data_IF_409487264004
#
_entry.id   IF_409487264004
#
_cell.length_a   1.000
_cell.length_b   1.000
_cell.length_c   1.000
_cell.angle_alpha   90.00
_cell.angle_beta   90.00
_cell.angle_gamma   90.00
#
_symmetry.space_group_name_H-M   'P 1'
#
loop_
_entity.id
_entity.type
_entity.pdbx_description
1 polymer ?
#
# COMPACT_ATOMS: atom_id res chain seq x y z
N UNK A 1 -18.08 7.84 -10.27
CA UNK A 1 -16.74 8.72 -9.85
C UNK A 1 -17.40 9.68 -9.33
N UNK A 2 -18.64 9.78 -8.34
CA UNK A 2 -19.21 10.76 -8.25
C UNK A 2 -19.76 11.18 -6.67
N UNK A 3 -19.25 10.97 -5.62
CA UNK A 3 -19.36 11.02 -4.02
C UNK A 3 -18.24 10.51 -3.30
N UNK A 4 -17.45 11.81 -3.40
CA UNK A 4 -16.43 11.92 -2.25
C UNK A 4 -17.08 11.94 -1.04
N UNK A 5 -17.99 12.82 -1.12
CA UNK A 5 -18.64 13.66 0.67
C UNK A 5 -19.24 12.05 0.98
N UNK A 6 -19.83 11.20 0.16
CA UNK A 6 -20.58 10.25 0.68
C UNK A 6 -19.23 9.34 1.21
N UNK A 7 -18.25 9.05 0.53
CA UNK A 7 -17.35 8.38 0.96
C UNK A 7 -17.07 8.46 2.75
N UNK A 8 -16.79 9.67 2.56
CA UNK A 8 -15.95 10.63 4.04
C UNK A 8 -17.08 10.15 5.02
N UNK A 9 -18.74 10.76 4.69
CA UNK A 9 -19.58 10.73 5.36
C UNK A 9 -19.79 9.04 5.79
N UNK A 10 -19.71 8.23 5.28
CA UNK A 10 -19.12 6.57 5.52
C UNK A 10 -18.18 6.55 6.56
N UNK A 11 -17.46 6.56 6.53
CA UNK A 11 -15.38 6.74 7.05
C UNK A 11 -15.93 7.74 7.86
N UNK A 12 -16.47 8.47 8.18
CA UNK A 12 -16.62 8.88 9.54
C UNK A 12 -18.04 8.68 10.53
N UNK A 13 -18.83 7.82 9.88
CA UNK A 13 -19.89 6.95 10.68
C UNK A 13 -18.38 5.86 11.23
N UNK A 14 -17.94 4.82 10.64
CA UNK A 14 -17.33 3.72 11.01
C UNK A 14 -16.63 4.45 11.48
N UNK A 15 -15.61 5.50 12.16
CA UNK A 15 -14.42 5.68 12.80
C UNK A 15 -15.44 6.29 14.11
N UNK A 16 -16.42 6.38 14.06
CA UNK A 16 -17.40 6.66 15.35
C UNK A 16 -17.52 5.35 16.17
N UNK A 17 -17.95 4.21 15.09
CA UNK A 17 -18.14 2.88 15.77
C UNK A 17 -16.87 2.09 16.14
N UNK A 18 -16.00 1.92 15.08
CA UNK A 18 -14.92 1.23 15.69
C UNK A 18 -13.41 2.15 15.21
N UNK A 19 -12.59 2.93 16.29
CA UNK A 19 -11.43 3.78 15.59
C UNK A 19 -10.73 2.37 15.67
N UNK A 20 -10.28 1.73 16.29
CA UNK A 20 -9.15 0.67 16.24
C UNK A 20 -9.51 -0.40 15.10
N UNK A 21 -10.86 0.23 14.37
CA UNK A 21 -10.26 -1.10 12.89
C UNK A 21 -9.57 -0.53 12.02
N UNK A 22 -8.79 -1.17 11.60
CA UNK A 22 -7.51 -0.89 10.77
C UNK A 22 -7.68 0.09 9.10
N UNK A 23 -8.82 -0.72 8.74
CA UNK A 23 -9.80 -0.65 6.82
C UNK A 23 -10.30 0.79 7.57
N UNK A 24 -11.14 1.49 8.21
CA UNK A 24 -10.94 2.66 8.49
C UNK A 24 -10.18 3.57 7.98
N UNK A 25 -9.19 3.35 8.69
CA UNK A 25 -7.81 4.34 8.78
C UNK A 25 -7.41 4.25 6.98
N UNK A 26 -7.22 3.19 6.52
CA UNK A 26 -6.98 2.76 5.34
C UNK A 26 -8.14 3.87 4.23
N UNK A 27 -9.26 3.65 3.88
CA UNK A 27 -10.11 3.85 3.59
C UNK A 27 -10.18 5.61 4.05
N UNK A 28 -10.05 6.40 4.93
CA UNK A 28 -9.39 7.66 4.82
C UNK A 28 -8.48 7.92 4.12
N UNK A 29 -7.19 7.13 4.31
CA UNK A 29 -6.32 7.20 3.29
C UNK A 29 -6.40 7.18 2.13
N UNK A 30 -7.32 6.23 1.50
CA UNK A 30 -7.44 6.39 0.08
C UNK A 30 -8.39 7.87 -0.42
N UNK A 31 -9.15 8.41 0.60
CA UNK A 31 -10.25 9.61 0.65
C UNK A 31 -8.72 10.95 0.54
N UNK A 32 -8.02 10.59 1.56
CA UNK A 32 -6.78 11.59 1.02
C UNK A 32 -6.40 11.67 0.19
N UNK A 33 -5.84 10.27 -0.16
CA UNK A 33 -5.11 9.99 -1.45
C UNK A 33 -5.67 10.70 -3.09
N UNK A 34 -6.99 10.61 -3.16
CA UNK A 34 -8.01 11.14 -4.24
C UNK A 34 -7.94 12.36 -4.09
N UNK A 35 -8.11 13.14 -3.21
CA UNK A 35 -7.86 14.70 -2.74
C UNK A 35 -6.48 15.45 -2.99
N UNK A 36 -5.36 14.43 -2.77
CA UNK A 36 -4.50 14.82 -3.30
C UNK A 36 -3.27 15.59 -2.02
N UNK A 37 -4.34 14.89 -0.69
CA UNK A 37 -3.54 14.86 0.62
C UNK A 37 -2.46 13.97 1.32
N UNK A 38 -1.01 14.07 0.24
CA UNK A 38 -0.28 12.54 0.70
C UNK A 38 0.03 12.33 1.67
N UNK A 39 0.61 13.53 2.57
CA UNK A 39 1.18 13.91 3.89
C UNK A 39 0.19 12.69 4.74
N UNK A 40 -1.00 13.47 4.87
CA UNK A 40 -2.38 12.92 5.83
C UNK A 40 -2.60 11.39 5.54
N UNK A 41 -2.44 11.01 3.81
CA UNK A 41 -2.91 9.74 3.66
C UNK A 41 -2.03 8.50 4.40
N UNK A 42 -0.08 9.55 4.41
CA UNK A 42 0.53 8.57 4.87
C UNK A 42 0.86 8.21 6.37
N UNK A 43 0.50 9.20 6.90
CA UNK A 43 0.18 9.48 8.52
C UNK A 43 -1.17 8.33 8.73
N UNK A 44 -1.88 8.47 8.25
CA UNK A 44 -3.36 7.34 8.16
C UNK A 44 -2.99 6.25 8.05
N UNK A 45 -2.46 5.64 7.11
CA UNK A 45 -1.61 4.53 7.04
C UNK A 45 -0.79 3.89 8.20
N UNK A 46 -0.16 5.13 8.45
CA UNK A 46 0.59 4.63 9.60
C UNK A 46 0.20 4.39 10.94
N UNK A 47 -1.43 5.14 11.09
CA UNK A 47 -1.90 4.50 12.17
C UNK A 47 -2.37 3.23 11.85
N UNK A 48 -3.04 3.00 10.69
CA UNK A 48 -3.66 1.67 10.33
C UNK A 48 -2.44 0.30 10.72
N UNK A 49 -0.67 0.71 9.99
CA UNK A 49 0.07 -0.26 10.37
C UNK A 49 0.49 -0.55 12.49
N UNK A 50 0.01 1.14 12.84
CA UNK A 50 0.42 0.64 14.09
C UNK A 50 -0.90 -0.47 14.67
N UNK A 51 -2.16 -0.28 14.56
CA UNK A 51 -3.15 -1.51 15.08
C UNK A 51 -2.71 -2.28 14.61
N UNK A 52 -2.69 -2.52 13.10
CA UNK A 52 -2.16 -4.36 12.48
C UNK A 52 -1.10 -3.62 11.20
N UNK A 53 0.00 -4.65 12.10
CA UNK A 53 0.89 -4.58 11.96
C UNK A 53 1.44 -5.26 10.37
N UNK A 54 0.41 -6.21 10.14
CA UNK A 54 0.27 -7.22 8.91
C UNK A 54 -0.90 -6.59 8.22
N UNK A 55 -1.71 -5.66 8.36
CA UNK A 55 -2.28 -5.13 7.29
C UNK A 55 -1.68 -4.91 5.80
N UNK A 56 -2.49 -5.57 4.94
CA UNK A 56 -2.38 -5.80 3.62
C UNK A 56 -2.24 -4.77 2.73
N UNK A 57 -3.43 -3.81 2.70
CA UNK A 57 -4.26 -2.63 2.18
C UNK A 57 -3.54 -1.15 2.76
N UNK A 58 -2.75 -1.60 3.85
CA UNK A 58 -2.34 -0.33 4.20
C UNK A 58 -0.44 -0.75 4.07
N UNK A 59 0.03 -1.50 4.03
CA UNK A 59 1.32 -1.68 3.37
C UNK A 59 1.21 -1.07 1.89
N UNK A 60 0.42 -1.65 1.13
CA UNK A 60 0.58 -1.99 -0.26
C UNK A 60 0.20 -0.66 -0.73
N UNK A 61 -0.54 0.28 -0.22
CA UNK A 61 -1.04 1.54 -0.27
C UNK A 61 0.01 2.63 -0.15
N UNK A 62 1.04 2.36 0.97
CA UNK A 62 2.09 2.99 1.79
C UNK A 62 3.44 3.03 0.69
N UNK A 63 3.37 1.84 0.54
CA UNK A 63 4.40 1.34 -0.62
C UNK A 63 4.23 2.02 -1.65
N UNK A 64 3.01 2.18 -2.39
CA UNK A 64 2.63 2.88 -3.38
C UNK A 64 2.57 4.68 -3.19
N UNK A 65 2.80 4.68 -2.62
CA UNK A 65 2.73 6.22 -2.27
C UNK A 65 4.19 6.43 -2.17
N UNK A 66 5.21 5.67 -1.57
CA UNK A 66 6.22 5.76 -1.76
C UNK A 66 7.18 5.85 -3.21
N UNK A 67 6.38 5.31 -4.20
CA UNK A 67 6.45 5.18 -5.32
C UNK A 67 5.58 6.03 -6.59
N UNK A 68 5.25 6.78 -6.13
CA UNK A 68 4.73 7.53 -6.60
C UNK A 68 5.30 9.21 -6.49
N UNK A 69 5.61 9.72 -8.03
CA UNK A 69 6.74 10.83 -7.73
C UNK A 69 6.39 12.42 -7.40
N UNK A 70 4.74 12.58 -7.04
CA UNK A 70 4.15 13.08 -6.62
C UNK A 70 4.20 13.71 -4.99
N UNK A 71 4.49 12.44 -4.36
CA UNK A 71 5.05 12.62 -2.75
C UNK A 71 5.79 12.78 -2.55
N UNK A 72 6.14 14.63 -2.35
CA UNK A 72 6.98 14.78 -1.35
C UNK A 72 8.41 15.06 -1.50
N UNK A 73 8.31 16.20 -2.44
CA UNK A 73 9.35 17.08 -2.35
C UNK A 73 8.85 18.79 -1.96
N UNK A 74 9.12 19.56 -1.21
CA UNK A 74 8.70 20.83 -0.45
C UNK A 74 9.87 21.31 -1.52
N UNK A 75 9.33 22.48 -2.12
CA UNK A 75 9.94 23.11 -3.65
C UNK A 75 11.06 23.85 -3.00
N UNK A 76 12.27 23.52 -2.43
CA UNK A 76 13.65 24.50 -1.68
C UNK A 76 14.31 24.05 -1.87
N UNK A 77 15.07 23.17 -2.70
CA UNK A 77 16.13 22.45 -2.96
C UNK A 77 16.43 22.32 -4.98
N UNK A 78 16.43 22.72 -5.48
CA UNK A 78 16.18 22.61 -6.85
C UNK A 78 17.06 21.79 -7.66
N UNK A 79 18.13 20.79 -7.34
CA UNK A 79 18.97 19.62 -8.18
C UNK A 79 19.70 17.93 -7.52
N UNK A 80 19.78 18.08 -6.10
CA UNK A 80 20.58 17.12 -5.36
C UNK A 80 20.01 16.21 -4.29
N UNK A 81 18.86 17.18 -3.84
CA UNK A 81 18.36 16.06 -2.46
C UNK A 81 17.17 15.60 -3.37
N UNK A 82 16.26 16.23 -4.33
CA UNK A 82 15.05 15.52 -4.19
C UNK A 82 15.27 13.57 -4.83
N UNK A 83 16.59 13.99 -5.87
CA UNK A 83 16.73 12.69 -6.31
C UNK A 83 17.02 11.42 -5.21
N UNK A 84 17.94 11.40 -3.93
CA UNK A 84 18.18 11.24 -2.81
C UNK A 84 16.88 10.59 -2.34
N UNK A 85 16.23 11.66 -1.72
CA UNK A 85 14.96 11.50 -0.96
C UNK A 85 14.21 10.11 -2.21
N UNK A 86 13.95 10.14 -3.24
CA UNK A 86 13.60 9.91 -3.74
C UNK A 86 14.08 8.12 -3.78
N UNK A 87 15.10 8.27 -3.94
CA UNK A 87 16.13 6.56 -3.93
C UNK A 87 15.57 5.84 -2.63
N UNK A 88 16.04 6.45 -1.32
CA UNK A 88 15.41 6.71 -0.10
C UNK A 88 14.14 6.00 0.09
N UNK A 89 12.99 6.96 -0.84
CA UNK A 89 11.63 6.55 -0.75
C UNK A 89 11.41 4.91 -1.45
N UNK A 90 12.16 4.88 -2.83
CA UNK A 90 12.04 3.84 -3.20
C UNK A 90 12.85 2.38 -2.06
N UNK A 91 13.91 2.47 -1.47
CA UNK A 91 14.54 1.99 -0.96
C UNK A 91 13.82 0.99 -0.01
N UNK A 92 12.89 2.21 1.01
CA UNK A 92 11.97 2.06 1.70
C UNK A 92 10.78 1.17 1.81
N UNK A 93 10.14 1.50 0.25
CA UNK A 93 9.33 0.55 -0.32
C UNK A 93 9.51 -0.74 -0.53
N UNK A 94 10.64 -0.99 -1.05
CA UNK A 94 11.27 -2.65 -1.50
C UNK A 94 11.21 -3.22 -0.25
N UNK A 95 12.35 -2.52 0.85
CA UNK A 95 12.03 -3.26 1.93
C UNK A 95 11.55 -3.38 2.57
N UNK A 96 10.31 -2.83 2.72
CA UNK A 96 8.86 -3.05 3.46
C UNK A 96 8.37 -4.61 2.95
N UNK A 97 8.11 -4.01 1.44
CA UNK A 97 7.18 -5.04 1.32
C UNK A 97 8.52 -6.60 1.02
N UNK A 98 9.24 -6.50 0.92
CA UNK A 98 10.31 -7.50 0.53
C UNK A 98 10.56 -8.22 2.51
N UNK A 99 10.12 -7.70 2.99
CA UNK A 99 9.69 -8.30 4.17
C UNK A 99 8.48 -9.09 4.63
N UNK A 100 7.46 -8.02 3.87
CA UNK A 100 6.17 -8.62 4.12
C UNK A 100 5.74 -9.86 3.32
N UNK A 101 6.28 -10.07 2.32
CA UNK A 101 6.30 -11.11 1.64
C UNK A 101 6.82 -12.18 1.75
N UNK A 102 7.67 -11.98 2.62
CA UNK A 102 8.44 -13.57 3.65
C UNK A 102 8.12 -13.34 5.04
N UNK A 103 7.35 -13.09 5.58
CA UNK A 103 7.06 -12.78 7.23
C UNK A 103 5.26 -12.81 7.14
N UNK A 104 4.82 -12.07 6.01
CA UNK A 104 3.40 -12.42 7.06
C UNK A 104 2.01 -12.86 5.63
N UNK A 105 0.59 -12.57 5.44
CA UNK A 105 0.05 -13.13 4.70
C UNK A 105 0.29 -12.57 3.17
N UNK A 106 1.24 -11.37 3.00
CA UNK A 106 1.72 -10.88 1.97
C UNK A 106 2.20 -11.83 0.68
N UNK A 107 2.50 -13.42 1.25
CA UNK A 107 3.30 -14.03 0.03
C UNK A 107 1.98 -14.32 -0.89
N UNK A 108 0.86 -14.31 -0.47
CA UNK A 108 -0.16 -14.45 -1.51
C UNK A 108 -0.78 -13.54 -2.29
N UNK A 109 -0.27 -12.06 -2.28
CA UNK A 109 -1.06 -10.77 -2.42
C UNK A 109 -0.70 -10.32 -3.56
N UNK A 110 -0.87 -10.42 -4.91
CA UNK A 110 -0.24 -10.47 -6.05
C UNK A 110 -0.19 -8.42 -6.40
N UNK A 111 -0.63 -7.87 -5.28
CA UNK A 111 -0.36 -6.41 -5.53
C UNK A 111 1.28 -6.17 -5.19
N UNK A 112 1.32 -6.76 -3.83
CA UNK A 112 2.73 -6.92 -2.83
C UNK A 112 4.16 -7.28 -3.54
N UNK A 113 3.71 -8.21 -4.61
CA UNK A 113 5.09 -8.89 -5.52
C UNK A 113 5.08 -7.61 -6.53
N UNK A 114 3.98 -7.18 -7.23
CA UNK A 114 3.69 -6.09 -8.56
C UNK A 114 4.38 -4.86 -8.16
N UNK A 115 4.25 -4.17 -6.71
CA UNK A 115 4.84 -3.37 -6.32
C UNK A 115 6.33 -3.35 -5.59
N UNK A 116 6.69 -5.04 -4.79
CA UNK A 116 7.84 -4.73 -4.84
C UNK A 116 8.84 -5.15 -6.57
N UNK A 117 8.03 -5.61 -7.38
CA UNK A 117 8.92 -5.81 -8.96
C UNK A 117 9.14 -4.27 -9.49
N UNK A 118 8.51 -3.38 -9.14
CA UNK A 118 8.39 -2.10 -9.83
C UNK A 118 9.79 -1.34 -8.69
N UNK A 119 9.44 -1.56 -7.51
CA UNK A 119 10.83 -0.52 -6.49
C UNK A 119 12.00 -1.14 -6.86
N UNK A 120 12.19 -2.59 -7.04
CA UNK A 120 12.98 -3.40 -7.60
C UNK A 120 13.40 -3.21 -8.77
N UNK A 121 12.80 -3.25 -9.85
CA UNK A 121 12.65 -2.22 -10.86
C UNK A 121 13.59 -0.98 -11.35
N UNK A 122 13.06 -0.55 -9.89
CA UNK A 122 13.77 1.40 -9.81
C UNK A 122 15.28 1.67 -9.33
N UNK A 123 15.44 0.36 -8.58
CA UNK A 123 16.61 -0.04 -8.18
C UNK A 123 17.49 -0.34 -9.29
N UNK A 124 17.07 -0.74 -10.55
CA UNK A 124 17.76 -1.39 -11.57
C UNK A 124 18.13 -3.07 -11.49
N UNK A 125 17.47 -3.74 -10.43
CA UNK A 125 17.97 -5.03 -10.34
C UNK A 125 16.66 -6.32 -11.11
N UNK A 126 17.11 -6.62 -12.29
CA UNK A 126 16.26 -6.46 -13.15
C UNK A 126 15.99 -8.00 -13.38
N UNK A 127 16.72 -9.13 -12.79
CA UNK A 127 16.62 -10.40 -12.56
C UNK A 127 15.76 -10.31 -11.20
N UNK A 128 15.66 -9.95 -10.48
CA UNK A 128 14.78 -9.73 -9.61
C UNK A 128 12.95 -9.59 -9.46
N UNK A 129 13.48 -8.53 -10.48
CA UNK A 129 12.23 -7.59 -11.07
C UNK A 129 11.98 -8.46 -11.61
N UNK A 130 12.05 -9.52 -12.38
CA UNK A 130 11.14 -10.74 -13.60
C UNK A 130 11.19 -11.34 -12.66
N UNK A 131 11.35 -12.18 -11.90
CA UNK A 131 10.83 -12.95 -10.75
C UNK A 131 10.00 -12.64 -9.91
N UNK A 132 9.42 -11.28 -9.39
CA UNK A 132 8.36 -10.59 -8.86
C UNK A 132 7.05 -10.77 -9.75
N UNK A 133 7.37 -10.23 -11.28
CA UNK A 133 6.53 -10.44 -12.08
C UNK A 133 5.95 -11.42 -12.26
N UNK A 134 6.92 -12.49 -12.17
CA UNK A 134 6.37 -13.82 -12.88
C UNK A 134 5.80 -14.55 -11.53
N UNK A 135 6.01 -13.96 -9.88
CA UNK A 135 4.93 -14.79 -9.27
C UNK A 135 3.59 -13.67 -8.97
N UNK A 136 3.60 -12.27 -9.78
CA UNK A 136 2.50 -11.96 -9.21
C UNK A 136 1.13 -12.30 -10.37
N UNK A 137 2.02 -12.38 -11.67
CA UNK A 137 1.06 -13.21 -12.97
C UNK A 137 0.32 -14.38 -12.14
N UNK A 138 1.30 -15.16 -11.78
CA UNK A 138 1.13 -16.34 -11.35
C UNK A 138 0.10 -16.46 -10.57
N UNK A 139 -0.15 -15.66 -9.10
CA UNK A 139 -0.89 -15.26 -8.37
C UNK A 139 -2.62 -14.51 -8.73
N UNK A 140 -2.51 -13.54 -9.36
CA UNK A 140 -3.32 -12.90 -10.32
C UNK A 140 -4.18 -13.87 -11.02
N UNK A 141 -3.63 -14.77 -11.98
CA UNK A 141 -4.39 -16.11 -12.85
C UNK A 141 -5.50 -16.92 -11.56
N UNK A 142 -4.50 -16.77 -10.61
CA UNK A 142 -5.51 -17.72 -9.69
C UNK A 142 -6.45 -17.20 -8.56
N UNK A 143 -6.86 -16.15 -8.56
CA UNK A 143 -7.35 -15.36 -7.86
C UNK A 143 -8.97 -14.89 -7.61
N UNK A 144 -9.45 -15.72 -6.61
CA UNK A 144 -10.89 -15.34 -6.25
C UNK A 144 -11.58 -14.14 -6.33
N UNK A 145 -12.71 -13.40 -6.56
CA UNK A 145 -13.51 -12.04 -6.55
C UNK A 145 -13.12 -12.48 -4.81
N UNK A 146 -13.85 -12.65 -3.93
CA UNK A 146 -13.95 -12.88 -2.49
C UNK A 146 -12.25 -13.80 -1.86
N UNK A 147 -12.22 -13.22 -1.02
CA UNK A 147 -11.14 -14.10 -0.25
C UNK A 147 -11.83 -15.93 0.26
N UNK A 148 -11.31 -16.29 0.22
CA UNK A 148 -11.78 -17.23 0.13
C UNK A 148 -12.11 -18.20 1.90
N UNK A 149 -11.63 -17.10 2.89
CA UNK A 149 -11.99 -17.64 4.30
C UNK A 149 -13.23 -16.77 4.31
N UNK A 150 -13.30 -16.19 3.66
CA UNK A 150 -14.74 -15.21 4.42
C UNK A 150 -16.10 -15.94 3.07
N UNK A 151 -15.80 -16.68 2.33
CA UNK A 151 -16.62 -16.98 1.27
C UNK A 151 -17.08 -18.89 2.06
N UNK A 152 -16.31 -19.21 2.63
CA UNK A 152 -16.27 -20.34 2.92
C UNK A 152 -16.18 -20.44 4.72
N UNK A 153 -17.15 -20.56 5.44
CA UNK A 153 -17.40 -20.81 7.04
C UNK A 153 -16.53 -21.83 7.37
N UNK A 154 -15.24 -21.37 8.01
CA UNK A 154 -14.60 -22.51 9.15
C UNK A 154 -15.31 -23.41 9.58
N UNK A 155 -16.10 -23.95 9.19
CA UNK A 155 -16.96 -25.22 10.06
C UNK A 155 -16.37 -26.27 10.65
N UNK A 156 -15.09 -26.31 11.42
CA UNK A 156 -14.71 -27.82 12.03
C UNK A 156 -16.12 -28.42 12.93
#
# INVERSE_FOLDING_TARGET
MGRLDQAKGAIMEAEVLDEENPNVWVQYALYLSAIHEHDQATESLGKALMIDADNTAATVHLAQLFLTPSSNVSLLDPAGSEESVRREAIDMAAGMLDSFTRRAVGWNIPEAWYFLAKAVGLQGRKEKQRECLAMALKLEEGRPVRSLALALPACL
#
